data_IF_577563886815
#
_entry.id   IF_577563886815
#
_cell.length_a   1.000
_cell.length_b   1.000
_cell.length_c   1.000
_cell.angle_alpha   90.00
_cell.angle_beta   90.00
_cell.angle_gamma   90.00
#
_symmetry.space_group_name_H-M   'P 1'
#
loop_
_entity.id
_entity.type
_entity.pdbx_description
1 polymer ?
#
# COMPACT_ATOMS: atom_id res chain seq x y z
N UNK A 1 23.42 2.73 -19.42
CA UNK A 1 22.58 3.47 -18.73
C UNK A 1 24.13 3.99 -17.35
N UNK A 2 23.50 5.20 -16.64
CA UNK A 2 24.74 5.50 -16.31
C UNK A 2 24.33 4.86 -14.58
N UNK A 3 23.29 4.09 -14.69
CA UNK A 3 23.13 3.07 -13.23
C UNK A 3 22.20 1.83 -14.11
N UNK A 4 22.72 1.15 -12.90
CA UNK A 4 22.12 -0.37 -13.18
C UNK A 4 20.93 -0.47 -12.42
N UNK A 5 20.62 0.10 -11.55
CA UNK A 5 19.45 0.12 -10.55
C UNK A 5 19.16 1.15 -9.70
N UNK A 6 17.56 1.73 -9.91
CA UNK A 6 17.56 2.42 -9.21
C UNK A 6 15.66 2.47 -7.82
N UNK A 7 15.86 2.89 -6.91
CA UNK A 7 14.66 2.93 -5.85
C UNK A 7 14.40 4.32 -5.45
N UNK A 8 12.75 4.40 -5.87
CA UNK A 8 12.21 5.80 -4.75
C UNK A 8 11.39 4.98 -3.72
N UNK A 9 12.09 5.71 -2.44
CA UNK A 9 11.09 5.44 -1.32
C UNK A 9 10.45 7.05 -1.01
N UNK A 10 9.16 7.04 -0.64
CA UNK A 10 8.38 8.00 -0.23
C UNK A 10 8.36 7.42 1.53
N UNK A 11 8.99 8.44 2.20
CA UNK A 11 9.35 8.21 3.35
C UNK A 11 9.39 9.46 4.49
N UNK A 12 7.91 9.86 4.81
CA UNK A 12 7.80 11.32 5.31
C UNK A 12 8.36 11.20 6.98
N UNK A 13 8.98 12.26 7.78
CA UNK A 13 9.57 11.92 8.63
C UNK A 13 8.49 11.53 10.08
N UNK A 14 7.38 10.82 10.34
CA UNK A 14 6.51 10.98 11.07
C UNK A 14 5.61 10.07 10.30
N UNK A 15 6.04 9.65 8.85
CA UNK A 15 4.93 8.57 8.67
C UNK A 15 5.45 7.15 8.24
N UNK A 16 4.81 6.05 7.20
CA UNK A 16 5.19 4.83 6.92
C UNK A 16 5.84 5.11 5.44
N UNK A 17 7.27 4.51 5.87
CA UNK A 17 8.28 4.17 4.29
C UNK A 17 7.50 3.18 3.69
N UNK A 18 7.35 3.57 2.08
CA UNK A 18 6.88 2.68 1.07
C UNK A 18 8.06 3.01 -0.28
N UNK A 19 8.23 1.66 -1.35
CA UNK A 19 8.87 1.52 -2.46
C UNK A 19 7.81 1.98 -3.14
N UNK A 20 8.38 3.40 -4.03
CA UNK A 20 7.13 4.16 -5.10
C UNK A 20 8.01 3.71 -6.67
N UNK A 21 8.78 3.25 -6.74
CA UNK A 21 9.66 2.76 -8.15
C UNK A 21 10.71 1.74 -7.93
N UNK A 22 11.13 0.77 -8.37
CA UNK A 22 12.18 -0.30 -8.19
C UNK A 22 12.05 -0.42 -9.28
N UNK A 23 13.87 -0.34 -9.90
CA UNK A 23 14.44 -0.65 -11.25
C UNK A 23 15.63 -1.61 -11.03
N UNK A 24 15.36 -3.06 -10.92
CA UNK A 24 16.79 -4.03 -11.12
C UNK A 24 16.80 -4.07 -9.86
N UNK A 25 16.73 -4.12 -8.59
CA UNK A 25 16.80 -4.41 -7.46
C UNK A 25 15.89 -5.41 -6.99
N UNK A 26 16.91 -6.88 -6.04
CA UNK A 26 15.86 -7.56 -6.02
C UNK A 26 14.81 -7.06 -5.24
N UNK A 27 13.87 -7.84 -4.44
CA UNK A 27 12.88 -7.54 -3.40
C UNK A 27 13.67 -7.48 -2.09
N UNK A 28 14.34 -8.64 -1.38
CA UNK A 28 15.30 -8.46 -0.96
C UNK A 28 16.80 -7.06 -0.77
N UNK A 29 16.88 -7.02 -1.76
CA UNK A 29 17.51 -5.39 -1.83
C UNK A 29 16.61 -4.19 -1.51
N UNK A 30 15.61 -3.93 -2.01
CA UNK A 30 14.94 -3.18 -2.01
C UNK A 30 14.47 -2.90 -0.51
N UNK A 31 14.25 -3.75 0.13
CA UNK A 31 13.92 -4.00 1.36
C UNK A 31 14.71 -3.54 2.51
N UNK A 32 15.52 -3.73 1.83
CA UNK A 32 17.26 -3.37 2.77
C UNK A 32 17.51 -2.21 3.04
N UNK A 33 17.58 -1.43 1.75
CA UNK A 33 17.61 0.25 1.51
C UNK A 33 16.73 0.65 2.80
N UNK A 34 15.38 0.26 1.87
CA UNK A 34 13.91 0.96 2.49
C UNK A 34 13.94 1.10 3.96
N UNK A 35 14.66 0.13 4.78
CA UNK A 35 14.89 -0.45 6.44
C UNK A 35 16.67 -0.61 7.03
N UNK A 36 17.10 -0.55 6.08
CA UNK A 36 18.40 -0.71 7.02
C UNK A 36 19.32 0.67 6.67
N UNK A 37 18.99 1.23 5.64
CA UNK A 37 19.68 2.70 5.44
C UNK A 37 19.05 3.33 6.22
N UNK A 38 17.71 4.00 6.23
CA UNK A 38 17.60 4.76 7.51
C UNK A 38 18.32 5.00 8.89
N UNK A 39 18.39 4.10 9.63
CA UNK A 39 18.80 2.84 10.40
C UNK A 39 20.18 3.43 10.92
N UNK A 40 21.53 4.20 9.91
CA UNK A 40 22.39 4.75 10.05
C UNK A 40 22.88 6.10 9.32
N UNK A 41 21.66 6.43 8.62
CA UNK A 41 21.71 7.76 8.05
C UNK A 41 19.95 8.66 8.66
N UNK A 42 20.33 9.25 9.33
CA UNK A 42 19.00 10.51 10.05
C UNK A 42 19.13 11.21 8.55
N UNK A 43 17.18 12.04 8.74
CA UNK A 43 17.22 12.95 7.59
C UNK A 43 18.23 13.67 7.76
N UNK A 44 18.58 14.81 6.66
CA UNK A 44 19.43 15.51 6.40
C UNK A 44 21.19 15.22 6.56
N UNK A 45 21.15 14.01 6.38
CA UNK A 45 22.88 13.41 5.98
C UNK A 45 23.43 14.17 5.43
N UNK A 46 22.76 14.43 4.01
CA UNK A 46 23.34 14.84 2.84
C UNK A 46 24.50 16.23 3.72
N UNK A 47 23.48 17.23 3.72
CA UNK A 47 24.45 18.25 4.24
C UNK A 47 25.09 18.50 5.68
N UNK A 48 25.30 16.88 6.23
CA UNK A 48 25.97 16.57 7.36
C UNK A 48 27.02 16.00 7.06
N UNK A 49 27.02 15.05 5.72
CA UNK A 49 28.45 14.24 4.95
C UNK A 49 28.59 15.04 4.19
N UNK A 50 28.33 16.82 3.25
CA UNK A 50 28.74 17.18 2.56
C UNK A 50 28.40 18.53 2.46
N UNK A 51 28.83 19.38 3.90
CA UNK A 51 28.40 20.56 3.95
C UNK A 51 28.41 21.82 3.38
N UNK A 52 29.75 21.63 2.37
CA UNK A 52 30.30 22.55 1.29
C UNK A 52 29.16 22.54 -0.01
N UNK A 53 29.29 21.42 -0.48
CA UNK A 53 28.79 21.35 -1.98
C UNK A 53 26.97 20.64 -2.00
N UNK A 54 26.75 20.39 -0.43
CA UNK A 54 25.25 19.64 -0.55
C UNK A 54 24.87 18.41 -1.19
N UNK A 55 26.36 17.45 -2.10
CA UNK A 55 26.04 16.98 -2.75
C UNK A 55 25.61 14.97 -2.08
N UNK A 56 24.67 14.87 -2.67
CA UNK A 56 24.17 13.64 -2.15
C UNK A 56 25.57 12.84 -2.46
N UNK A 57 25.26 11.79 -0.82
CA UNK A 57 26.68 10.78 -0.70
C UNK A 57 27.15 9.49 -1.76
N UNK A 58 28.41 9.64 -2.38
CA UNK A 58 28.31 8.08 -3.09
C UNK A 58 29.39 7.49 -2.43
N UNK A 59 29.35 6.02 -2.58
CA UNK A 59 30.42 5.22 -2.17
C UNK A 59 31.55 5.49 -2.72
N UNK A 60 31.63 6.07 -3.88
CA UNK A 60 32.96 6.29 -4.14
C UNK A 60 33.78 7.24 -4.27
N UNK A 61 32.54 8.54 -3.88
CA UNK A 61 33.20 9.70 -3.60
C UNK A 61 32.89 10.21 -2.50
N UNK A 62 32.26 9.61 -1.11
CA UNK A 62 32.34 9.88 0.30
C UNK A 62 34.08 9.67 0.84
N UNK A 63 34.56 10.49 1.85
CA UNK A 63 35.59 10.44 2.61
C UNK A 63 36.09 9.18 2.80
N UNK A 64 37.31 8.37 2.81
CA UNK A 64 37.79 7.30 2.90
C UNK A 64 37.30 6.45 4.04
N UNK A 65 36.98 7.10 5.29
CA UNK A 65 36.19 6.86 6.54
C UNK A 65 35.10 6.24 6.17
N UNK A 66 34.47 6.99 5.57
CA UNK A 66 32.77 7.06 5.33
C UNK A 66 32.69 5.33 4.76
N UNK A 67 33.48 5.20 3.75
CA UNK A 67 33.50 4.59 2.81
C UNK A 67 34.00 3.52 3.63
N UNK A 68 35.15 3.23 4.25
CA UNK A 68 34.82 1.90 4.93
C UNK A 68 34.19 1.56 5.77
N UNK A 69 33.31 2.72 6.49
CA UNK A 69 32.31 2.24 7.92
C UNK A 69 30.50 1.60 6.84
N UNK A 70 30.66 2.41 5.87
CA UNK A 70 29.31 2.02 4.85
C UNK A 70 29.60 0.39 4.37
N UNK A 71 30.96 0.31 3.82
CA UNK A 71 30.72 -1.05 3.20
C UNK A 71 30.89 -2.21 4.16
N UNK A 72 31.44 -2.05 5.24
CA UNK A 72 31.16 -2.85 6.32
C UNK A 72 29.52 -3.10 7.03
N UNK A 73 28.79 -2.48 6.70
CA UNK A 73 27.05 -2.31 7.10
C UNK A 73 26.89 -4.00 6.64
N UNK A 74 26.27 -4.50 7.56
CA UNK A 74 24.79 -5.58 7.20
C UNK A 74 24.51 -4.71 5.56
N UNK A 75 23.59 -3.99 5.66
CA UNK A 75 22.91 -3.41 3.88
C UNK A 75 24.09 -3.80 2.60
N UNK A 76 25.75 -3.31 2.82
CA UNK A 76 26.31 -3.39 2.07
C UNK A 76 26.72 -4.83 1.85
N UNK A 77 27.37 -5.56 3.07
CA UNK A 77 28.00 -7.31 2.59
C UNK A 77 26.93 -8.32 2.47
N UNK A 78 25.67 -8.01 2.55
CA UNK A 78 24.22 -9.06 2.59
C UNK A 78 23.78 -8.91 1.26
N UNK A 79 23.35 -7.41 0.96
CA UNK A 79 22.45 -7.38 0.29
C UNK A 79 22.55 -6.69 -1.16
N UNK A 80 23.82 -5.30 -0.96
CA UNK A 80 24.57 -4.62 -2.29
C UNK A 80 25.19 -5.53 -3.24
N UNK A 81 26.61 -6.01 -2.25
CA UNK A 81 27.73 -6.24 -2.44
C UNK A 81 26.99 -7.92 -2.87
N UNK A 82 26.46 -8.70 -2.56
CA UNK A 82 25.75 -9.95 -3.43
C UNK A 82 25.45 -10.17 -4.53
N UNK A 83 24.33 -8.50 -4.77
CA UNK A 83 24.18 -8.38 -6.11
C UNK A 83 24.65 -7.54 -7.07
N UNK A 84 26.42 -7.69 -6.66
CA UNK A 84 27.12 -7.36 -7.61
C UNK A 84 27.21 -5.95 -7.62
N UNK A 85 26.72 -4.79 -6.92
CA UNK A 85 26.81 -3.44 -6.70
C UNK A 85 27.95 -3.25 -6.22
N UNK A 86 28.79 -2.21 -6.34
CA UNK A 86 30.25 -1.85 -6.27
C UNK A 86 30.71 -0.07 -5.99
N UNK A 87 29.22 0.60 -6.25
CA UNK A 87 28.98 2.09 -6.22
C UNK A 87 27.19 2.35 -6.63
N UNK A 88 27.05 3.34 -5.39
CA UNK A 88 25.88 3.43 -4.97
C UNK A 88 26.01 5.62 -4.39
N UNK A 89 24.60 5.84 -4.83
CA UNK A 89 24.51 7.47 -4.48
C UNK A 89 23.18 7.49 -3.93
N UNK A 90 22.91 7.98 -2.72
CA UNK A 90 21.60 7.71 -1.80
C UNK A 90 21.55 9.62 -2.13
N UNK A 91 19.84 9.79 -2.56
CA UNK A 91 19.60 11.39 -2.89
C UNK A 91 18.04 11.76 -1.75
N UNK A 92 18.41 12.51 -1.04
CA UNK A 92 17.27 12.77 -0.25
C UNK A 92 16.22 14.02 -1.09
N UNK A 93 15.32 13.89 -0.68
CA UNK A 93 14.16 14.41 -1.55
C UNK A 93 13.26 15.62 -0.30
N UNK A 94 13.03 17.19 -0.52
CA UNK A 94 12.28 17.92 0.18
C UNK A 94 11.45 18.55 -0.43
N UNK A 95 10.90 18.80 -0.13
CA UNK A 95 9.45 19.93 -0.75
C UNK A 95 9.03 21.33 0.43
N UNK A 96 8.52 22.12 -0.01
CA UNK A 96 8.25 23.49 1.35
C UNK A 96 7.05 22.74 2.34
N UNK A 97 6.61 21.50 3.01
CA UNK A 97 6.28 21.22 4.10
C UNK A 97 7.35 20.19 4.59
N UNK A 98 8.15 19.91 3.70
CA UNK A 98 9.79 19.39 4.59
C UNK A 98 10.29 17.91 3.87
N UNK A 99 10.98 16.71 4.75
CA UNK A 99 11.36 15.62 3.95
C UNK A 99 10.23 14.76 3.19
N UNK A 100 10.50 14.39 1.95
CA UNK A 100 9.14 13.21 1.41
C UNK A 100 10.01 12.14 1.57
N UNK A 101 10.91 11.84 1.33
CA UNK A 101 11.99 10.46 1.16
C UNK A 101 13.27 10.64 0.35
N UNK A 102 13.62 9.78 -0.15
CA UNK A 102 15.14 9.67 -0.80
C UNK A 102 14.89 8.46 -1.80
N UNK A 103 15.82 8.82 -2.72
CA UNK A 103 16.09 7.98 -4.31
C UNK A 103 17.63 7.11 -3.52
N UNK A 104 17.63 5.89 -4.09
CA UNK A 104 18.78 5.19 -4.46
C UNK A 104 19.05 4.98 -5.66
N UNK A 105 20.16 5.28 -6.31
CA UNK A 105 21.16 4.70 -7.46
C UNK A 105 22.38 3.17 -7.06
N UNK A 106 22.17 2.66 -7.46
CA UNK A 106 23.48 1.40 -7.37
C UNK A 106 24.21 1.16 -8.59
N UNK A 107 25.31 0.94 -8.92
CA UNK A 107 26.20 0.63 -10.43
C UNK A 107 27.00 -0.37 -9.88
N UNK A 108 26.96 -1.34 -10.51
CA UNK A 108 28.42 -2.24 -10.81
C UNK A 108 29.75 -2.30 -10.85
N UNK A 109 29.63 -0.96 -11.95
CA UNK A 109 31.18 -0.39 -11.99
C UNK A 109 31.14 0.58 -10.55
N UNK A 110 32.50 0.42 -10.26
CA UNK A 110 33.11 1.52 -9.49
C UNK A 110 33.05 2.90 -10.04
N UNK A 111 33.12 4.13 -8.97
CA UNK A 111 33.49 5.05 -9.47
C UNK A 111 32.34 5.68 -10.38
N UNK A 112 31.12 5.47 -10.05
CA UNK A 112 29.89 5.30 -11.18
C UNK A 112 29.85 6.75 -10.57
N UNK A 113 29.75 7.46 -9.66
CA UNK A 113 28.72 8.39 -8.78
C UNK A 113 29.58 9.44 -8.60
N UNK A 114 30.48 10.07 -9.88
CA UNK A 114 31.31 11.15 -9.43
C UNK A 114 30.73 12.68 -9.29
N UNK A 115 31.52 13.77 -8.64
CA UNK A 115 30.69 15.20 -8.54
C UNK A 115 29.68 15.82 -9.71
N UNK A 116 29.98 15.49 -10.90
CA UNK A 116 28.75 15.66 -12.26
C UNK A 116 27.72 15.00 -12.19
N UNK A 117 27.97 13.78 -11.28
CA UNK A 117 26.22 12.91 -11.77
C UNK A 117 25.71 13.26 -10.23
N UNK A 118 25.97 13.45 -9.39
CA UNK A 118 26.04 13.56 -7.72
C UNK A 118 25.09 15.26 -7.88
N UNK A 119 25.61 16.10 -8.89
CA UNK A 119 25.27 17.70 -9.30
C UNK A 119 24.14 17.51 -10.05
N UNK A 120 24.32 16.49 -11.04
CA UNK A 120 22.70 16.56 -12.10
C UNK A 120 21.64 15.82 -11.26
N UNK A 121 21.91 14.98 -10.15
CA UNK A 121 20.84 14.42 -9.79
C UNK A 121 20.35 15.32 -8.54
N UNK A 122 21.36 16.09 -7.89
CA UNK A 122 20.73 16.89 -6.97
C UNK A 122 20.11 18.42 -7.86
N UNK A 123 20.33 18.42 -8.97
CA UNK A 123 19.65 19.35 -9.86
C UNK A 123 18.16 18.86 -10.46
N UNK A 124 17.88 17.65 -10.27
CA UNK A 124 16.59 17.08 -10.72
C UNK A 124 16.17 16.34 -9.34
N UNK A 125 16.23 17.20 -8.09
CA UNK A 125 15.58 16.30 -7.15
C UNK A 125 14.29 17.22 -6.98
N UNK A 126 14.37 18.26 -6.91
CA UNK A 126 12.70 18.86 -7.41
C UNK A 126 11.59 18.21 -8.60
N UNK A 127 12.07 17.58 -9.31
CA UNK A 127 11.39 17.13 -10.20
C UNK A 127 10.87 15.54 -9.86
N UNK A 128 11.84 15.19 -8.99
CA UNK A 128 11.66 13.71 -8.48
C UNK A 128 10.72 13.46 -7.39
N UNK A 129 11.39 15.01 -6.67
CA UNK A 129 9.98 15.51 -5.56
C UNK A 129 8.67 15.97 -5.83
N UNK A 130 8.16 16.46 -6.67
CA UNK A 130 7.34 16.64 -7.54
C UNK A 130 6.39 15.30 -7.81
N UNK A 131 7.21 14.13 -8.64
CA UNK A 131 6.26 13.39 -8.91
C UNK A 131 6.09 11.87 -7.60
N UNK A 132 6.86 11.91 -6.90
CA UNK A 132 7.06 11.80 -5.18
C UNK A 132 5.83 12.24 -4.53
N UNK A 133 5.33 13.45 -4.73
CA UNK A 133 4.25 14.50 -4.10
C UNK A 133 3.19 13.93 -5.07
N UNK A 134 2.92 13.67 -6.48
CA UNK A 134 2.01 13.09 -7.04
C UNK A 134 1.27 11.82 -6.79
N UNK A 135 3.04 11.11 -6.37
CA UNK A 135 2.24 9.45 -6.33
C UNK A 135 1.94 9.33 -4.76
N UNK A 136 2.04 10.61 -3.70
CA UNK A 136 2.17 10.34 -2.47
C UNK A 136 -0.05 10.26 -2.56
N UNK A 137 -0.35 11.45 -3.31
CA UNK A 137 -1.07 12.07 -3.19
C UNK A 137 -2.44 10.56 -4.01
N UNK A 138 -1.69 10.26 -4.93
CA UNK A 138 -2.28 8.91 -5.57
C UNK A 138 -2.50 8.06 -4.54
N UNK A 139 -1.51 7.75 -3.78
CA UNK A 139 -1.88 6.51 -2.68
C UNK A 139 -1.73 6.91 -1.00
N UNK A 140 -2.66 7.50 -0.88
CA UNK A 140 -3.43 7.56 0.43
C UNK A 140 -2.61 6.16 1.06
N UNK A 141 -2.23 6.48 2.55
CA UNK A 141 -1.52 5.18 3.17
C UNK A 141 -2.35 4.28 3.02
N UNK A 142 -1.45 3.09 2.90
CA UNK A 142 -2.17 1.33 3.59
C UNK A 142 -1.56 1.62 5.39
N UNK A 143 -2.49 1.92 6.17
CA UNK A 143 -2.03 1.93 7.31
C UNK A 143 -2.54 0.27 7.60
N UNK A 144 -0.93 -0.58 8.45
CA UNK A 144 -1.07 -1.69 8.92
C UNK A 144 -1.03 -1.75 10.41
N UNK A 145 -2.34 -2.44 11.26
CA UNK A 145 -2.29 -2.40 12.60
C UNK A 145 -2.46 -3.92 13.05
N UNK A 146 -1.82 -4.15 13.75
CA UNK A 146 -1.82 -5.61 14.30
C UNK A 146 -2.27 -5.89 15.93
N UNK A 147 -3.21 -6.67 16.09
CA UNK A 147 -4.23 -6.57 17.33
C UNK A 147 -4.25 -8.05 17.35
N UNK A 148 -4.36 -8.69 18.36
CA UNK A 148 -5.00 -10.01 19.37
C UNK A 148 -6.02 -9.93 19.11
N UNK A 149 -6.87 -10.69 18.45
CA UNK A 149 -8.59 -10.73 18.51
C UNK A 149 -9.02 -11.18 19.18
N UNK A 150 -9.74 -10.33 20.31
CA UNK A 150 -10.26 -11.53 21.49
C UNK A 150 -12.01 -10.41 21.55
N UNK A 151 -13.00 -11.41 21.02
CA UNK A 151 -14.17 -10.08 21.01
C UNK A 151 -14.12 -9.53 22.29
N UNK A 152 -14.24 -10.53 23.34
CA UNK A 152 -15.29 -10.03 24.42
C UNK A 152 -14.05 -8.92 25.34
N UNK A 153 -12.50 -9.22 24.78
CA UNK A 153 -11.87 -8.50 25.56
C UNK A 153 -11.35 -6.95 24.72
N UNK A 154 -11.76 -6.48 23.54
CA UNK A 154 -11.72 -5.44 22.75
C UNK A 154 -11.79 -3.88 23.73
N UNK A 155 -11.04 -3.88 24.21
CA UNK A 155 -10.58 -2.34 24.95
C UNK A 155 -10.43 -0.90 24.40
N UNK A 156 -10.78 -0.11 25.21
CA UNK A 156 -10.19 1.67 24.64
C UNK A 156 -8.92 1.58 23.46
N UNK A 157 -7.94 0.45 24.44
CA UNK A 157 -6.51 0.58 23.01
C UNK A 157 -6.86 0.47 21.68
N UNK A 158 -7.38 -0.79 21.64
CA UNK A 158 -7.46 -1.53 20.45
C UNK A 158 -8.56 -0.53 19.56
N UNK A 159 -9.64 -0.01 20.03
CA UNK A 159 -10.69 0.98 19.42
C UNK A 159 -9.92 2.11 19.15
N UNK A 160 -8.51 2.87 19.42
CA UNK A 160 -8.18 3.85 19.41
C UNK A 160 -6.82 3.53 18.29
N UNK A 161 -6.48 2.34 18.47
CA UNK A 161 -5.20 2.36 17.62
C UNK A 161 -6.24 1.49 16.44
N UNK A 162 -7.18 1.42 16.08
CA UNK A 162 -7.87 0.67 14.83
C UNK A 162 -9.41 1.66 15.08
N UNK A 163 -9.61 2.57 14.21
CA UNK A 163 -11.10 3.73 14.67
C UNK A 163 -12.28 3.00 14.11
N UNK A 164 -11.65 1.62 13.21
CA UNK A 164 -12.74 0.89 12.69
C UNK A 164 -13.77 0.05 13.55
N UNK A 165 -12.74 -0.44 14.61
CA UNK A 165 -13.34 -0.93 15.56
C UNK A 165 -14.62 -0.48 16.66
N UNK A 166 -14.49 1.12 16.22
CA UNK A 166 -15.89 1.60 16.47
C UNK A 166 -16.74 1.60 15.95
N UNK A 167 -17.04 1.46 14.52
CA UNK A 167 -18.12 0.11 13.96
C UNK A 167 -18.65 -1.51 14.37
N UNK A 168 -19.94 -0.99 14.76
CA UNK A 168 -20.31 -2.22 15.26
C UNK A 168 -20.65 -3.53 14.24
N UNK A 169 -20.83 -2.65 13.29
CA UNK A 169 -20.93 -3.51 11.42
C UNK A 169 -19.89 -4.15 10.95
N UNK A 170 -18.57 -3.18 11.78
CA UNK A 170 -16.80 -3.83 10.90
C UNK A 170 -16.52 -4.54 11.89
N UNK A 171 -16.65 -4.50 13.32
CA UNK A 171 -16.90 -5.84 14.35
C UNK A 171 -17.16 -6.86 13.98
N UNK A 172 -18.44 -7.17 13.50
CA UNK A 172 -19.00 -7.91 13.34
C UNK A 172 -18.51 -8.60 11.86
N UNK A 173 -17.95 -8.17 10.84
CA UNK A 173 -17.31 -8.72 10.21
C UNK A 173 -16.08 -9.43 10.52
N UNK A 174 -15.17 -8.49 11.30
CA UNK A 174 -13.97 -9.33 11.67
C UNK A 174 -14.16 -10.34 12.47
N UNK A 175 -15.06 -10.49 13.37
CA UNK A 175 -15.89 -11.78 14.15
C UNK A 175 -16.47 -12.89 13.15
N UNK A 176 -16.97 -12.35 12.13
CA UNK A 176 -17.54 -13.61 11.37
C UNK A 176 -15.96 -13.79 10.37
N UNK A 177 -15.17 -13.46 10.31
CA UNK A 177 -13.59 -13.73 9.17
C UNK A 177 -13.29 -14.34 10.31
N UNK A 178 -13.08 -14.09 11.54
CA UNK A 178 -12.23 -14.82 12.54
C UNK A 178 -12.74 -16.40 12.30
N UNK A 179 -13.79 -16.05 12.55
CA UNK A 179 -14.40 -17.89 12.19
C UNK A 179 -14.86 -18.63 11.05
N UNK A 180 -14.46 -18.17 10.09
CA UNK A 180 -14.34 -18.77 8.91
C UNK A 180 -12.63 -19.14 8.49
N UNK A 181 -12.82 -19.63 7.43
CA UNK A 181 -11.95 -20.31 7.16
C UNK A 181 -10.38 -19.67 5.87
N UNK A 182 -11.26 -17.86 6.01
CA UNK A 182 -10.27 -16.91 5.15
C UNK A 182 -8.92 -16.83 5.71
N UNK A 183 -7.65 -16.91 5.03
CA UNK A 183 -6.35 -16.49 5.63
C UNK A 183 -6.39 -15.24 5.47
N UNK A 184 -7.25 -14.85 4.71
CA UNK A 184 -7.27 -13.10 4.26
C UNK A 184 -8.64 -13.03 3.56
N UNK A 185 -9.29 -11.49 3.81
CA UNK A 185 -10.37 -11.47 3.02
C UNK A 185 -9.80 -9.81 3.02
N UNK A 186 -9.88 -9.22 1.59
CA UNK A 186 -9.86 -7.90 1.29
C UNK A 186 -10.97 -7.37 1.02
N UNK A 187 -11.30 -6.26 1.04
CA UNK A 187 -12.80 -5.76 1.08
C UNK A 187 -13.24 -4.30 1.22
N UNK A 188 -14.04 -3.64 0.51
CA UNK A 188 -14.55 -2.26 0.91
C UNK A 188 -15.19 -1.74 2.10
N UNK A 189 -14.90 -0.51 2.64
CA UNK A 189 -15.17 -0.35 3.81
C UNK A 189 -15.71 1.71 3.69
N UNK A 190 -16.81 2.09 4.27
CA UNK A 190 -17.15 2.70 4.36
C UNK A 190 -17.19 3.30 5.75
N UNK A 191 -15.84 4.48 5.99
CA UNK A 191 -15.82 4.77 7.37
C UNK A 191 -15.82 6.60 7.43
N UNK A 192 -16.59 7.10 8.47
CA UNK A 192 -16.47 8.45 8.54
C UNK A 192 -16.12 9.51 7.33
N UNK A 193 -17.28 8.81 6.38
CA UNK A 193 -17.39 9.62 5.26
C UNK A 193 -16.24 9.68 3.95
N UNK A 194 -15.46 8.55 4.12
CA UNK A 194 -14.50 7.90 3.59
C UNK A 194 -14.73 7.02 2.96
N UNK A 195 -14.04 6.58 1.87
CA UNK A 195 -14.38 5.09 1.44
C UNK A 195 -12.63 4.29 1.55
N UNK A 196 -12.51 3.20 1.91
CA UNK A 196 -11.43 2.19 2.42
C UNK A 196 -11.48 1.02 1.75
N UNK A 197 -10.29 0.95 1.60
CA UNK A 197 -10.20 -0.89 1.17
C UNK A 197 -9.24 -1.41 2.42
N UNK A 198 -10.26 -2.36 2.52
CA UNK A 198 -9.36 -3.25 4.06
C UNK A 198 -9.18 -4.27 4.01
N UNK A 199 -8.17 -4.68 4.16
CA UNK A 199 -7.22 -5.79 4.03
C UNK A 199 -7.10 -6.52 5.23
N UNK A 200 -8.20 -7.77 6.33
CA UNK A 200 -8.15 -8.45 7.18
C UNK A 200 -7.42 -9.98 7.10
N UNK A 201 -6.57 -9.71 7.65
CA UNK A 201 -5.68 -11.14 7.17
C UNK A 201 -5.27 -12.19 9.03
N UNK A 202 -5.22 -12.99 8.92
CA UNK A 202 -5.08 -13.89 10.27
C UNK A 202 -3.55 -14.17 10.13
N UNK A 203 -3.21 -14.35 10.90
CA UNK A 203 -1.64 -13.95 11.66
C UNK A 203 -1.37 -15.49 12.30
N UNK A 204 -0.67 -16.34 12.24
CA UNK A 204 -0.50 -17.10 13.26
C UNK A 204 -1.40 -18.46 13.93
N UNK A 205 -0.84 -19.24 14.84
CA UNK A 205 -1.58 -20.23 15.63
C UNK A 205 -2.43 -19.67 16.90
N UNK A 206 -2.53 -18.10 16.84
CA UNK A 206 -3.39 -18.01 18.10
C UNK A 206 -4.35 -16.44 17.99
N UNK A 207 -4.58 -16.95 16.48
CA UNK A 207 -5.78 -15.71 16.02
C UNK A 207 -5.48 -14.48 16.12
N UNK A 208 -4.72 -13.80 15.80
CA UNK A 208 -4.26 -12.83 15.89
C UNK A 208 -4.77 -12.27 14.60
N UNK A 209 -5.20 -10.92 14.70
CA UNK A 209 -5.13 -10.16 13.33
C UNK A 209 -4.65 -8.68 12.56
N UNK A 210 -3.97 -8.82 11.88
CA UNK A 210 -3.54 -8.25 11.14
C UNK A 210 -4.80 -6.80 10.39
N UNK A 211 -5.33 -5.96 10.56
CA UNK A 211 -5.82 -4.54 9.86
C UNK A 211 -5.05 -4.19 8.77
N UNK A 212 -5.28 -4.23 7.52
CA UNK A 212 -4.84 -3.04 6.70
C UNK A 212 -5.80 -2.06 6.20
N UNK A 213 -5.47 -0.85 6.04
CA UNK A 213 -6.69 0.38 5.72
C UNK A 213 -5.84 0.78 4.69
N UNK A 214 -6.40 1.22 3.23
CA UNK A 214 -6.27 2.18 1.86
C UNK A 214 -7.27 3.26 1.89
N UNK A 215 -7.02 4.25 1.63
CA UNK A 215 -8.37 4.81 1.51
C UNK A 215 -8.19 5.04 -0.05
N UNK A 216 -9.42 4.82 -0.75
CA UNK A 216 -10.04 5.29 -2.14
C UNK A 216 -10.81 6.18 -2.40
N UNK A 217 -10.13 6.86 -3.43
CA UNK A 217 -11.17 8.27 -4.08
C UNK A 217 -12.39 7.36 -4.83
N UNK A 218 -12.95 8.23 -5.27
CA UNK A 218 -14.31 8.14 -6.15
C UNK A 218 -14.35 7.78 -7.32
N UNK A 219 -13.29 7.97 -7.86
CA UNK A 219 -12.67 7.31 -9.56
C UNK A 219 -12.14 6.15 -9.57
N UNK A 220 -11.59 5.19 -8.27
CA UNK A 220 -11.41 3.55 -8.24
C UNK A 220 -12.54 2.98 -7.63
N UNK A 221 -13.74 3.79 -7.54
CA UNK A 221 -15.19 3.09 -7.46
C UNK A 221 -16.11 2.99 -8.44
N UNK A 222 -14.98 3.60 -9.62
CA UNK A 222 -15.80 4.08 -10.88
C UNK A 222 -17.37 4.92 -10.72
N UNK A 223 -16.57 5.78 -10.16
CA UNK A 223 -18.34 6.69 -9.16
C UNK A 223 -19.21 6.13 -9.12
N UNK A 224 -19.26 4.76 -8.34
CA UNK A 224 -20.12 4.12 -8.11
C UNK A 224 -20.81 4.39 -6.50
N UNK A 225 -22.53 5.28 -6.75
CA UNK A 225 -23.03 5.43 -5.21
C UNK A 225 -23.19 3.99 -4.56
N UNK A 226 -23.20 4.46 -2.85
CA UNK A 226 -23.07 3.79 -2.08
C UNK A 226 -24.33 2.62 -2.96
N UNK A 227 -25.52 2.89 -3.02
CA UNK A 227 -26.51 1.64 -3.35
C UNK A 227 -26.03 0.99 -4.62
N UNK A 228 -25.52 1.50 -5.72
CA UNK A 228 -24.89 0.93 -6.70
C UNK A 228 -23.82 -0.09 -5.93
N UNK A 229 -23.14 0.12 -5.23
CA UNK A 229 -21.80 -1.24 -5.09
C UNK A 229 -22.39 -1.78 -3.65
N UNK A 230 -23.59 -1.75 -3.06
CA UNK A 230 -24.70 -2.82 -2.65
C UNK A 230 -25.01 -3.63 -3.32
N UNK A 231 -25.76 -3.14 -4.59
CA UNK A 231 -25.89 -3.73 -5.44
C UNK A 231 -25.36 -4.83 -6.00
N UNK A 232 -23.81 -4.13 -6.56
CA UNK A 232 -22.75 -4.74 -6.92
C UNK A 232 -21.75 -6.17 -6.12
N UNK A 233 -22.09 -5.67 -4.74
CA UNK A 233 -21.67 -6.62 -3.45
C UNK A 233 -22.39 -7.85 -3.70
N UNK A 234 -23.68 -7.82 -3.75
CA UNK A 234 -24.77 -9.13 -3.97
C UNK A 234 -24.46 -10.09 -5.88
N UNK A 235 -23.99 -9.24 -6.24
CA UNK A 235 -23.89 -9.46 -7.52
C UNK A 235 -22.27 -10.46 -7.06
N UNK A 236 -21.48 -10.09 -7.00
CA UNK A 236 -19.90 -10.75 -6.69
C UNK A 236 -20.02 -12.17 -6.18
N UNK A 237 -21.10 -11.78 -5.24
CA UNK A 237 -21.67 -13.61 -4.60
C UNK A 237 -22.49 -14.49 -5.21
N UNK A 238 -22.76 -13.74 -6.48
CA UNK A 238 -23.82 -14.81 -7.71
C UNK A 238 -25.14 -14.15 -7.14
N UNK A 239 -25.29 -13.54 -6.55
CA UNK A 239 -26.76 -13.09 -6.23
C UNK A 239 -27.71 -12.79 -7.25
N UNK A 240 -28.83 -13.32 -8.08
CA UNK A 240 -30.09 -12.56 -8.98
C UNK A 240 -30.76 -11.79 -8.62
N UNK A 241 -31.34 -10.81 -9.44
CA UNK A 241 -32.05 -9.51 -9.37
C UNK A 241 -32.66 -9.94 -8.08
N UNK A 242 -33.84 -10.99 -8.24
CA UNK A 242 -34.44 -11.33 -6.89
C UNK A 242 -34.41 -11.28 -5.58
N UNK A 243 -33.01 -12.11 -5.38
CA UNK A 243 -32.21 -12.01 -4.03
C UNK A 243 -31.93 -10.79 -3.79
N UNK A 244 -31.11 -9.96 -4.86
CA UNK A 244 -30.66 -8.41 -4.33
C UNK A 244 -31.64 -8.01 -3.86
N UNK A 245 -32.46 -7.90 -4.72
CA UNK A 245 -34.16 -7.57 -4.57
C UNK A 245 -34.76 -7.16 -2.92
N UNK A 246 -35.00 -8.75 -2.64
CA UNK A 246 -34.91 -9.11 -1.34
C UNK A 246 -34.32 -8.49 -0.12
N UNK A 247 -33.10 -8.67 -0.29
CA UNK A 247 -32.19 -8.82 0.60
C UNK A 247 -31.92 -7.13 1.11
N UNK A 248 -32.00 -5.83 -0.36
CA UNK A 248 -31.72 -4.83 -0.31
C UNK A 248 -33.30 -3.91 -0.15
N UNK A 249 -34.24 -4.46 0.50
CA UNK A 249 -35.83 -4.07 0.53
C UNK A 249 -35.83 -3.00 -0.89
N UNK A 250 -35.39 -4.03 -2.13
CA UNK A 250 -36.10 -3.17 -3.21
C UNK A 250 -36.87 -3.90 -3.99
N UNK A 251 -37.59 -3.10 -5.12
CA UNK A 251 -37.62 -3.83 -6.50
C UNK A 251 -36.85 -4.49 -7.55
N UNK A 252 -37.15 -5.31 -7.72
CA UNK A 252 -36.18 -6.17 -8.84
C UNK A 252 -36.18 -5.19 -9.99
N UNK A 253 -37.12 -4.35 -10.22
CA UNK A 253 -37.11 -3.08 -11.12
C UNK A 253 -36.26 -2.11 -10.85
N UNK A 254 -35.91 -1.73 -9.64
CA UNK A 254 -35.27 -1.16 -8.93
C UNK A 254 -33.55 -1.60 -9.45
N UNK A 255 -33.17 -2.09 -8.94
CA UNK A 255 -32.14 -3.87 -9.37
C UNK A 255 -31.87 -3.82 -10.43
N UNK A 256 -32.54 -3.73 -11.56
CA UNK A 256 -32.17 -3.61 -12.82
C UNK A 256 -31.86 -1.68 -13.08
N UNK A 257 -32.46 -1.34 -12.68
CA UNK A 257 -32.14 0.09 -13.18
C UNK A 257 -30.69 0.75 -12.17
N UNK A 258 -29.96 0.41 -11.56
CA UNK A 258 -29.04 0.32 -10.68
C UNK A 258 -28.22 -0.81 -11.88
N UNK A 259 -28.19 -1.92 -11.86
CA UNK A 259 -27.32 -2.69 -12.93
C UNK A 259 -27.50 -1.90 -14.29
N UNK A 260 -28.08 -1.40 -14.79
CA UNK A 260 -27.69 -0.73 -16.15
C UNK A 260 -27.05 0.52 -16.18
N UNK A 261 -26.49 1.33 -14.69
CA UNK A 261 -26.27 2.41 -13.93
C UNK A 261 -24.84 1.52 -14.06
N UNK A 262 -24.57 0.35 -12.96
CA UNK A 262 -23.40 -0.47 -13.14
C UNK A 262 -22.68 -0.28 -14.11
N UNK A 263 -23.21 -0.95 -15.32
CA UNK A 263 -22.36 -1.25 -16.23
C UNK A 263 -21.95 0.06 -17.07
N UNK A 264 -22.80 0.46 -17.22
CA UNK A 264 -22.76 2.09 -17.82
C UNK A 264 -21.18 2.65 -17.17
N UNK A 265 -21.17 2.91 -15.93
CA UNK A 265 -20.33 3.31 -15.46
C UNK A 265 -19.03 2.75 -15.03
N UNK A 266 -19.20 1.21 -15.36
CA UNK A 266 -17.70 0.24 -15.44
C UNK A 266 -17.45 0.47 -16.74
N UNK A 267 -18.16 0.24 -17.46
CA UNK A 267 -17.52 0.45 -19.44
C UNK A 267 -17.92 -1.26 -19.39
N UNK A 268 -19.03 -2.13 -19.08
CA UNK A 268 -18.72 -3.34 -18.88
C UNK A 268 -20.06 -3.56 -19.81
N UNK A 269 -20.49 -4.22 -20.47
CA UNK A 269 -21.36 -5.45 -21.68
C UNK A 269 -22.51 -5.88 -20.61
N UNK A 270 -21.89 -7.02 -19.89
CA UNK A 270 -22.74 -8.26 -19.49
C UNK A 270 -22.24 -7.94 -17.74
N UNK A 271 -23.41 -8.56 -17.16
CA UNK A 271 -23.44 -8.62 -15.84
C UNK A 271 -22.47 -9.40 -14.91
N UNK A 272 -22.21 -10.24 -15.77
CA UNK A 272 -20.60 -11.39 -15.29
C UNK A 272 -19.59 -10.90 -15.51
N UNK A 273 -19.53 -9.80 -16.56
CA UNK A 273 -18.21 -9.03 -16.37
C UNK A 273 -18.12 -7.77 -14.90
N UNK A 274 -19.26 -6.84 -14.64
CA UNK A 274 -19.43 -6.45 -13.54
C UNK A 274 -18.95 -7.17 -12.42
N UNK A 275 -19.40 -8.72 -12.34
CA UNK A 275 -19.35 -9.26 -10.99
C UNK A 275 -17.75 -9.34 -11.03
N UNK A 276 -17.03 -10.32 -12.19
CA UNK A 276 -15.52 -10.16 -11.79
C UNK A 276 -14.45 -9.42 -12.01
N UNK A 277 -15.05 -8.30 -12.53
CA UNK A 277 -14.33 -6.91 -12.10
C UNK A 277 -14.22 -6.21 -10.92
N UNK A 278 -15.06 -6.75 -10.03
CA UNK A 278 -15.83 -6.05 -8.85
C UNK A 278 -14.70 -6.83 -7.74
N UNK A 279 -14.80 -8.17 -8.05
CA UNK A 279 -14.48 -9.34 -7.21
C UNK A 279 -12.87 -9.20 -7.83
N UNK A 280 -12.47 -9.37 -8.84
CA UNK A 280 -10.83 -8.69 -9.28
C UNK A 280 -10.29 -7.68 -8.16
N UNK A 281 -11.07 -6.34 -8.31
CA UNK A 281 -11.05 -5.67 -7.39
C UNK A 281 -10.85 -5.62 -6.08
N UNK A 282 -11.69 -6.11 -5.61
CA UNK A 282 -12.08 -6.27 -4.28
C UNK A 282 -13.15 -5.52 -4.18
N UNK A 283 -14.03 -4.70 -4.61
CA UNK A 283 -15.12 -3.38 -4.37
C UNK A 283 -16.29 -4.44 -4.35
N UNK A 284 -16.24 -4.79 -3.11
CA UNK A 284 -17.79 -5.30 -2.12
C UNK A 284 -17.83 -5.05 -0.54
N UNK A 285 -18.78 -4.66 -0.28
CA UNK A 285 -19.44 -4.67 0.99
C UNK A 285 -19.63 -5.94 1.46
N UNK A 286 -18.72 -6.52 3.03
CA UNK A 286 -19.22 -7.71 3.43
C UNK A 286 -20.94 -7.07 4.29
N UNK A 287 -21.15 -8.16 4.75
CA UNK A 287 -22.33 -7.99 5.55
C UNK A 287 -23.74 -8.89 5.33
N UNK A 288 -24.77 -8.60 6.11
CA UNK A 288 -25.61 -9.67 6.19
C UNK A 288 -26.30 -9.67 4.62
N UNK A 289 -27.01 -8.31 4.37
CA UNK A 289 -27.41 -7.79 3.67
C UNK A 289 -26.74 -7.48 1.76
N UNK A 290 -25.97 -7.84 1.81
CA UNK A 290 -25.13 -7.54 0.93
C UNK A 290 -24.22 -8.64 0.69
N UNK A 291 -23.00 -8.97 1.35
CA UNK A 291 -21.99 -10.25 0.70
C UNK A 291 -21.89 -10.65 2.40
N UNK A 292 -22.81 -11.92 2.82
CA UNK A 292 -22.51 -12.37 3.99
C UNK A 292 -21.16 -13.21 3.61
N UNK A 293 -20.36 -13.25 4.97
CA UNK A 293 -19.23 -13.99 4.94
C UNK A 293 -18.88 -15.68 4.33
N UNK A 294 -20.42 -15.76 4.97
CA UNK A 294 -20.42 -17.90 4.24
C UNK A 294 -20.07 -17.46 2.53
N UNK A 295 -20.52 -16.79 2.01
CA UNK A 295 -20.75 -16.35 0.87
C UNK A 295 -20.09 -16.14 -0.24
N UNK A 296 -18.70 -15.20 0.85
CA UNK A 296 -17.78 -14.69 0.53
C UNK A 296 -16.52 -15.62 0.97
N UNK A 297 -16.62 -16.64 1.65
CA UNK A 297 -15.79 -17.92 2.20
C UNK A 297 -16.20 -18.65 0.78
N UNK A 298 -17.61 -19.02 0.59
CA UNK A 298 -17.66 -19.98 -0.66
C UNK A 298 -16.84 -19.92 -1.99
N UNK A 299 -16.60 -18.16 -2.31
CA UNK A 299 -15.93 -17.47 -3.33
C UNK A 299 -14.51 -17.61 -3.51
N UNK A 300 -14.11 -17.23 -2.42
CA UNK A 300 -12.34 -17.04 -2.26
C UNK A 300 -11.68 -17.82 -1.88
N UNK A 301 -12.59 -18.55 -0.63
CA UNK A 301 -12.03 -19.71 -0.36
C UNK A 301 -11.61 -21.18 -0.41
N UNK A 302 -11.08 -21.02 -1.82
CA UNK A 302 -10.94 -22.05 -2.71
C UNK A 302 -10.76 -23.21 -2.00
N UNK A 303 -11.80 -24.55 -2.69
CA UNK A 303 -11.43 -25.96 -1.95
C UNK A 303 -9.99 -26.49 -1.53
N UNK A 304 -9.52 -26.47 -0.24
CA UNK A 304 -8.39 -27.07 0.08
C UNK A 304 -8.89 -28.83 -0.08
#
# INVERSE_FOLDING_TARGET
>A
MLFDSALVIHQPANGRSRVVTRLGYSDGTAWALQNLFPLNYEIGFTDRLDPVDHLPPSISDSGADLREEFVRTTLFRRYLSTEGYRDGMSLELFDETGYLGLVHFSARQPDTFQPTQRALAQSLSGLLALGLRADAALHSTTETVHLRWTPDALGAAERESVPLLRDSDFVRVVAEFMESSLDTLRHLWRFDGSWIHVTLSRLGAFDDLAVSVQELTREDLWQLSLQELRVLSGLVIGRTDAEIAMALTLSERTVNSHMSSIRRKMGVARRAEAAARAATASIYLPGPRTAPMKDLTRIFGGAR
#
